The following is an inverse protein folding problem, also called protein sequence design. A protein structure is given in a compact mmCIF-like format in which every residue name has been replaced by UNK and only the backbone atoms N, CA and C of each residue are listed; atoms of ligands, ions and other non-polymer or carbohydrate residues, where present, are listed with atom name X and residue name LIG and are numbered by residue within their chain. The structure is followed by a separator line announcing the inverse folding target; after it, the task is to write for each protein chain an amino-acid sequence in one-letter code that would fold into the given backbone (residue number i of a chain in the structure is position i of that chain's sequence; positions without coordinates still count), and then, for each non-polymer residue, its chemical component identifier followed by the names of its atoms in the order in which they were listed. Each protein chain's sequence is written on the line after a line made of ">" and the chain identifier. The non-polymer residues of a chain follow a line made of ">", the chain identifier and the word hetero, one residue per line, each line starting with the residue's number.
data_IF_195480897404
#
_entry.id   IF_195480897404
#
_cell.length_a   1.000
_cell.length_b   1.000
_cell.length_c   1.000
_cell.angle_alpha   90.00
_cell.angle_beta   90.00
_cell.angle_gamma   90.00
#
_symmetry.space_group_name_H-M   'P 1'
#
loop_
_entity.id
_entity.type
_entity.pdbx_description
1 polymer ?
#
# COMPACT_ATOMS: atom_id res chain seq x y z
N UNK A 1 6.67 -6.87 -20.50
CA UNK A 1 5.72 -6.15 -19.79
C UNK A 1 5.94 -7.33 -17.99
N UNK A 2 6.59 -6.73 -17.38
CA UNK A 2 6.38 -5.67 -16.38
C UNK A 2 7.44 -4.75 -15.89
N UNK A 3 8.12 -3.86 -16.14
CA UNK A 3 9.21 -2.72 -15.47
C UNK A 3 8.72 -1.77 -14.83
N UNK A 4 8.22 -2.23 -13.57
CA UNK A 4 7.90 -1.71 -12.19
C UNK A 4 9.83 -2.24 -11.50
N UNK A 5 10.37 -1.48 -10.94
CA UNK A 5 11.29 -1.93 -9.86
C UNK A 5 10.13 -2.76 -8.88
N UNK A 6 10.84 -3.91 -8.82
CA UNK A 6 9.70 -5.36 -7.91
C UNK A 6 10.39 -4.39 -6.26
N UNK A 7 9.47 -3.77 -5.37
CA UNK A 7 9.25 -3.91 -4.39
C UNK A 7 9.22 -5.27 -3.75
N UNK A 8 10.29 -5.58 -2.86
CA UNK A 8 9.70 -6.85 -2.67
C UNK A 8 8.16 -6.92 -1.46
N UNK A 9 7.65 -8.16 -2.54
CA UNK A 9 6.31 -8.72 -1.47
C UNK A 9 6.51 -8.26 -0.15
N UNK A 10 5.67 -8.33 0.62
CA UNK A 10 5.44 -8.28 2.04
C UNK A 10 4.30 -9.18 2.42
N UNK A 11 3.48 -8.07 2.41
CA UNK A 11 1.76 -8.93 2.16
C UNK A 11 0.74 -8.86 1.64
N UNK A 12 -0.45 -9.01 1.48
CA UNK A 12 -1.68 -8.55 1.32
C UNK A 12 -2.83 -9.33 2.40
N UNK A 13 -3.79 -8.08 1.83
CA UNK A 13 -4.80 -7.88 3.21
C UNK A 13 -6.23 -7.77 2.53
N UNK A 14 -6.94 -8.69 2.52
CA UNK A 14 -8.61 -8.79 1.70
C UNK A 14 -9.41 -8.33 2.55
N UNK A 15 -10.46 -7.41 2.15
CA UNK A 15 -11.50 -6.76 2.30
C UNK A 15 -12.49 -7.43 3.18
N UNK A 16 -13.21 -7.36 4.09
CA UNK A 16 -14.43 -7.92 4.87
C UNK A 16 -15.32 -8.48 3.51
N UNK A 17 -15.78 -7.77 2.58
CA UNK A 17 -16.40 -7.76 1.59
C UNK A 17 -15.86 -8.36 -0.07
N UNK A 18 -14.72 -8.30 0.21
CA UNK A 18 -13.92 -9.47 -0.84
C UNK A 18 -13.52 -7.76 -1.96
N UNK A 19 -14.14 -6.88 -2.33
CA UNK A 19 -13.87 -6.45 -3.27
C UNK A 19 -12.77 -5.89 -3.43
N UNK A 20 -12.08 -5.46 -2.54
CA UNK A 20 -10.48 -5.26 -2.55
C UNK A 20 -9.78 -6.14 -1.96
N UNK A 21 -8.46 -6.40 -2.31
CA UNK A 21 -7.15 -6.63 -1.59
C UNK A 21 -5.88 -5.52 -1.81
N UNK A 22 -5.70 -5.18 -0.34
CA UNK A 22 -4.24 -4.41 -0.52
C UNK A 22 -3.07 -5.25 -0.59
N UNK A 23 -2.41 -5.01 -1.18
CA UNK A 23 -0.81 -5.57 -1.55
C UNK A 23 0.13 -4.15 -0.79
N UNK A 24 1.29 -4.76 -0.30
CA UNK A 24 2.57 -3.90 1.01
C UNK A 24 3.42 -4.99 -0.02
N UNK A 25 4.44 -3.47 -0.39
CA UNK A 25 5.93 -3.72 -1.14
C UNK A 25 6.66 -2.56 -0.44
N UNK A 26 8.11 -3.48 -0.21
CA UNK A 26 9.19 -3.02 0.40
C UNK A 26 10.28 -2.66 -0.82
N UNK A 27 9.98 -0.92 -0.55
CA UNK A 27 11.20 -0.51 -1.91
C UNK A 27 12.28 0.05 -1.27
N UNK A 28 13.11 0.19 -1.75
CA UNK A 28 14.49 0.74 -1.33
C UNK A 28 15.67 -0.37 -0.57
N UNK A 29 16.32 -0.26 0.00
CA UNK A 29 17.20 -0.93 0.43
C UNK A 29 18.69 -1.18 -0.37
N UNK A 30 18.86 -0.02 -1.76
CA UNK A 30 20.82 -0.17 -2.06
C UNK A 30 21.33 0.82 -0.83
N UNK A 31 22.67 0.51 -1.07
CA UNK A 31 23.70 1.22 -0.31
C UNK A 31 23.56 2.93 -0.27
N UNK A 32 22.79 3.35 -1.20
CA UNK A 32 22.29 4.91 -1.05
C UNK A 32 21.11 5.39 -0.66
N UNK A 33 19.98 4.54 -0.65
CA UNK A 33 18.29 4.45 -0.37
C UNK A 33 18.02 3.93 0.56
N UNK A 34 17.31 4.60 1.70
CA UNK A 34 16.21 4.14 2.50
C UNK A 34 15.48 3.48 1.87
N UNK A 35 14.43 2.87 2.91
CA UNK A 35 13.75 2.06 2.69
C UNK A 35 12.06 2.76 3.26
N UNK A 36 11.39 2.35 2.19
CA UNK A 36 10.07 2.68 1.75
C UNK A 36 8.92 1.52 1.76
N UNK A 37 7.80 2.10 2.38
CA UNK A 37 6.30 0.33 2.15
C UNK A 37 5.66 1.66 1.33
N UNK A 38 5.09 1.28 0.10
CA UNK A 38 4.16 1.30 -1.00
C UNK A 38 3.57 0.48 -0.71
N UNK A 39 2.18 0.72 -0.37
CA UNK A 39 0.76 -0.50 -0.56
C UNK A 39 0.08 0.25 -1.71
N UNK A 40 -0.64 -0.69 -3.16
CA UNK A 40 -1.99 -0.42 -3.48
C UNK A 40 -2.70 -1.15 -3.15
N UNK A 41 -4.09 -1.22 -3.65
CA UNK A 41 -5.20 -1.78 -3.68
C UNK A 41 -5.33 -2.17 -4.95
N UNK A 42 -5.76 -3.59 -5.29
CA UNK A 42 -6.63 -3.93 -6.38
C UNK A 42 -7.85 -4.40 -6.35
N UNK A 43 -8.88 -3.67 -6.92
CA UNK A 43 -10.36 -3.67 -7.27
C UNK A 43 -10.75 -5.19 -7.47
N UNK A 44 -11.06 -5.83 -6.94
CA UNK A 44 -11.00 -6.96 -7.64
C UNK A 44 -12.25 -7.71 -8.72
N UNK A 45 -13.09 -6.62 -8.83
CA UNK A 45 -13.68 -6.72 -9.70
C UNK A 45 -13.72 -6.30 -11.20
N UNK A 46 -12.47 -5.52 -10.95
CA UNK A 46 -12.49 -5.35 -12.66
C UNK A 46 -10.86 -5.38 -12.53
N UNK A 47 -9.56 -5.47 -11.75
CA UNK A 47 -8.50 -5.96 -11.83
C UNK A 47 -7.40 -4.71 -11.96
N UNK A 48 -8.25 -3.72 -11.97
CA UNK A 48 -7.65 -2.09 -11.81
C UNK A 48 -6.61 -2.12 -10.34
N UNK A 49 -5.54 -1.62 -10.45
CA UNK A 49 -4.95 -1.28 -9.05
C UNK A 49 -4.69 0.37 -9.13
N UNK A 50 -4.22 0.64 -7.68
CA UNK A 50 -4.08 1.76 -7.58
C UNK A 50 -3.15 2.18 -6.37
N UNK A 51 -2.15 3.11 -5.85
CA UNK A 51 -1.65 3.34 -4.91
C UNK A 51 -2.27 4.36 -4.22
N UNK A 52 -2.35 3.39 -2.05
CA UNK A 52 -3.03 4.19 -1.52
C UNK A 52 -2.61 4.85 -0.73
N UNK A 53 -0.78 4.08 -0.70
CA UNK A 53 0.07 4.13 0.74
C UNK A 53 1.69 4.55 0.34
N UNK A 54 2.11 5.34 0.44
CA UNK A 54 3.60 5.85 0.17
C UNK A 54 4.67 6.17 1.58
N UNK A 55 5.20 5.62 2.33
CA UNK A 55 6.20 6.27 3.09
C UNK A 55 7.48 5.95 2.87
N UNK A 56 7.99 7.06 3.70
CA UNK A 56 9.49 6.41 3.45
C UNK A 56 10.35 6.86 4.96
N UNK A 57 11.43 6.01 4.64
CA UNK A 57 11.95 5.80 6.15
C UNK A 57 11.40 4.45 7.13
N UNK A 58 10.44 3.74 6.25
CA UNK A 58 9.43 2.46 6.59
C UNK A 58 10.32 1.32 6.18
N UNK A 59 10.02 0.28 6.79
CA UNK A 59 10.71 -1.34 6.60
C UNK A 59 9.65 -2.63 6.96
N UNK A 60 8.64 -1.72 8.22
CA UNK A 60 7.39 -2.56 8.54
C UNK A 60 6.48 -2.47 7.63
N UNK A 61 5.71 -3.42 7.91
CA UNK A 61 4.13 -2.45 7.82
C UNK A 61 3.06 -3.47 8.28
N UNK A 62 1.94 -2.76 9.12
CA UNK A 62 0.81 -3.11 10.04
C UNK A 62 -0.79 -2.98 8.99
N UNK A 63 -1.16 -3.95 8.63
CA UNK A 63 -2.38 -3.54 7.60
C UNK A 63 -3.88 -4.14 8.47
N UNK A 64 -4.90 -3.48 8.55
CA UNK A 64 -6.13 -3.98 9.46
C UNK A 64 -6.82 -3.28 8.71
N UNK A 65 -7.86 -3.93 8.18
CA UNK A 65 -9.17 -3.19 7.78
C UNK A 65 -10.28 -2.83 8.48
N UNK A 66 -10.56 -1.75 8.74
CA UNK A 66 -11.43 -0.89 9.63
C UNK A 66 -13.19 -1.17 9.50
N UNK A 67 -13.00 -1.02 8.28
CA UNK A 67 -14.16 -1.04 7.72
C UNK A 67 -14.23 -1.97 6.48
N UNK A 68 -15.41 -1.91 5.46
CA UNK A 68 -15.54 -2.76 4.17
C UNK A 68 -14.53 -2.08 3.04
N UNK A 69 -14.19 -0.87 3.27
CA UNK A 69 -13.70 0.50 2.30
C UNK A 69 -12.09 1.36 3.56
N UNK A 70 -12.39 0.92 4.17
CA UNK A 70 -11.18 1.78 5.14
C UNK A 70 -10.22 0.70 5.45
N UNK A 71 -9.09 0.65 5.30
CA UNK A 71 -7.75 0.19 6.10
C UNK A 71 -7.17 1.37 7.19
N UNK A 72 -6.59 0.77 7.93
CA UNK A 72 -5.54 1.26 8.45
C UNK A 72 -3.50 0.32 7.96
N UNK A 73 -3.24 1.27 8.04
CA UNK A 73 -1.79 1.22 7.11
C UNK A 73 -0.96 1.87 8.14
N UNK A 74 -0.27 1.31 9.28
CA UNK A 74 0.91 1.76 9.74
C UNK A 74 0.02 2.72 10.70
N UNK A 75 -1.13 2.76 11.21
CA UNK A 75 -1.65 4.05 12.14
C UNK A 75 -2.29 5.54 10.81
N UNK A 76 -2.12 5.11 9.81
CA UNK A 76 -2.87 5.98 8.64
C UNK A 76 -4.01 5.08 8.40
N UNK A 77 -5.19 5.67 8.29
CA UNK A 77 -6.66 5.74 8.26
C UNK A 77 -6.84 6.08 6.72
N UNK A 78 -7.19 5.08 6.00
CA UNK A 78 -6.90 5.29 4.25
C UNK A 78 -8.26 4.76 3.75
N UNK A 79 -9.05 5.52 3.16
CA UNK A 79 -10.39 4.74 2.33
C UNK A 79 -10.05 5.13 0.82
N UNK A 80 -9.97 3.34 0.85
CA UNK A 80 -9.51 3.06 -0.80
C UNK A 80 -10.50 3.00 -1.72
N UNK A 81 -11.46 3.84 -1.78
CA UNK A 81 -12.68 4.41 -2.99
C UNK A 81 -11.80 5.47 -3.14
N UNK A 82 -11.24 6.72 -2.81
CA UNK A 82 -10.95 7.76 -2.98
C UNK A 82 -9.85 8.49 -2.22
N UNK A 83 -9.19 8.08 -1.24
CA UNK A 83 -8.32 8.29 -0.47
C UNK A 83 -6.86 7.53 -1.00
N UNK A 84 -6.00 8.14 -0.43
CA UNK A 84 -4.39 7.72 -0.78
C UNK A 84 -3.44 8.66 0.42
N UNK A 85 -2.06 8.14 1.01
CA UNK A 85 -1.19 8.85 1.87
C UNK A 85 0.04 8.92 0.98
N UNK A 86 0.71 10.11 0.74
CA UNK A 86 1.95 9.50 0.32
C UNK A 86 2.52 10.71 1.28
N UNK A 87 3.79 10.39 2.18
CA UNK A 87 4.66 11.68 2.89
C UNK A 87 5.29 12.59 2.04
N UNK A 88 5.16 12.78 0.57
CA UNK A 88 5.89 13.78 -0.02
C UNK A 88 5.43 14.99 -0.20
N UNK A 89 3.15 14.66 0.11
CA UNK A 89 2.38 16.12 -0.13
C UNK A 89 2.15 16.54 0.98
N UNK A 90 3.45 16.30 2.14
CA UNK A 90 3.58 17.05 3.53
C UNK A 90 4.44 18.03 3.65
N UNK A 91 5.32 18.14 2.47
CA UNK A 91 7.12 18.85 2.30
C UNK A 91 7.02 20.25 1.71
#
# INVERSE_FOLDING_TARGET
>A
MDNLPKGDFLESSVSPNKNYTVNAYLFGGNATTDYAIRCEVVYNSSGKTRNIYWNYHEDTVDMKWIDENTIDINNHRINVIDESYDFRDDL
#
